data_IF_534422171727
#
_entry.id   IF_534422171727
#
_cell.length_a   1.000
_cell.length_b   1.000
_cell.length_c   1.000
_cell.angle_alpha   90.00
_cell.angle_beta   90.00
_cell.angle_gamma   90.00
#
_symmetry.space_group_name_H-M   'P 1'
#
loop_
_entity.id
_entity.type
_entity.pdbx_description
1 polymer ?
#
# COMPACT_ATOMS: atom_id res chain seq x y z
N UNK A 1 -10.15 -1.82 14.08
CA UNK A 1 -9.93 -1.86 13.06
C UNK A 1 -10.56 -1.09 11.51
N UNK A 2 -10.15 -0.40 10.65
CA UNK A 2 -10.91 0.25 9.45
C UNK A 2 -10.05 -0.03 8.00
N UNK A 3 -10.75 -0.46 7.38
CA UNK A 3 -10.27 -0.61 5.88
C UNK A 3 -10.50 0.37 4.68
N UNK A 4 -9.10 0.47 4.66
CA UNK A 4 -8.70 1.65 3.16
C UNK A 4 -8.85 0.66 1.84
N UNK A 5 -8.80 2.08 0.96
CA UNK A 5 -8.98 1.04 -0.86
C UNK A 5 -7.90 2.49 -1.10
N UNK A 6 -7.05 1.78 -1.85
CA UNK A 6 -6.08 3.19 -2.05
C UNK A 6 -5.72 2.76 -3.67
N UNK A 7 -5.98 3.65 -4.91
CA UNK A 7 -5.25 3.42 -6.07
C UNK A 7 -4.05 3.69 -6.39
N UNK A 8 -3.06 2.62 -7.36
CA UNK A 8 -2.10 2.46 -7.55
C UNK A 8 -1.50 2.87 -8.77
N UNK A 9 -0.78 3.80 -9.44
CA UNK A 9 0.11 3.69 -10.69
C UNK A 9 1.30 3.13 -9.95
N UNK A 10 1.55 2.59 -11.17
CA UNK A 10 2.79 2.17 -11.79
C UNK A 10 3.72 3.46 -12.52
N UNK A 11 5.30 3.32 -11.93
CA UNK A 11 5.85 3.76 -12.73
C UNK A 11 6.69 2.89 -13.14
N UNK A 12 7.99 3.74 -14.12
CA UNK A 12 9.01 2.41 -14.81
C UNK A 12 9.87 2.25 -13.37
N UNK A 13 10.20 2.68 -12.02
CA UNK A 13 10.70 2.00 -11.53
C UNK A 13 9.91 1.29 -10.19
N UNK A 14 8.36 0.93 -10.84
CA UNK A 14 7.41 -0.14 -9.57
C UNK A 14 7.98 -1.72 -9.73
N UNK A 15 7.98 -1.71 -8.63
CA UNK A 15 8.33 -2.88 -8.00
C UNK A 15 7.61 -3.70 -7.20
N UNK A 16 6.46 -4.98 -7.40
CA UNK A 16 5.54 -5.71 -6.28
C UNK A 16 6.35 -5.86 -5.19
N UNK A 17 7.39 -6.67 -5.47
CA UNK A 17 7.96 -7.36 -4.68
C UNK A 17 8.44 -6.24 -3.56
N UNK A 18 9.13 -5.26 -3.87
CA UNK A 18 9.01 -4.01 -3.14
C UNK A 18 7.70 -3.48 -1.57
N UNK A 19 6.86 -3.14 -2.97
CA UNK A 19 5.26 -3.50 -2.50
C UNK A 19 4.90 -3.70 -1.07
N UNK A 20 5.15 -5.30 -1.88
CA UNK A 20 4.83 -6.69 -0.30
C UNK A 20 5.93 -6.09 0.76
N UNK A 21 6.70 -6.41 0.10
CA UNK A 21 8.13 -6.31 1.38
C UNK A 21 7.53 -5.23 2.61
N UNK A 22 7.45 -3.90 1.74
CA UNK A 22 6.70 -2.53 2.52
C UNK A 22 5.68 -2.99 3.59
N UNK A 23 4.66 -3.41 3.14
CA UNK A 23 3.54 -3.71 3.61
C UNK A 23 3.68 -4.91 4.69
N UNK A 24 4.29 -5.88 4.07
CA UNK A 24 4.39 -7.02 4.93
C UNK A 24 5.07 -6.21 6.74
N UNK A 25 6.20 -5.21 6.22
CA UNK A 25 6.42 -4.99 7.18
C UNK A 25 6.49 -3.80 8.29
N UNK A 26 5.27 -2.74 7.63
CA UNK A 26 4.27 -1.97 8.33
C UNK A 26 3.65 -2.31 9.53
N UNK A 27 4.00 -1.46 10.29
CA UNK A 27 3.05 -1.53 12.02
C UNK A 27 2.23 -0.96 11.27
N UNK A 28 1.13 -1.72 12.06
CA UNK A 28 -0.16 -1.42 12.41
C UNK A 28 -1.38 -1.63 10.84
N UNK A 29 -0.11 -2.55 9.54
CA UNK A 29 -0.93 -3.17 8.61
C UNK A 29 -1.17 -4.56 9.10
N UNK A 30 -2.65 -5.28 8.70
CA UNK A 30 -3.11 -6.45 9.15
C UNK A 30 -3.23 -7.61 7.66
N UNK A 31 -3.53 -6.71 6.89
CA UNK A 31 -4.09 -8.15 5.76
C UNK A 31 -4.15 -6.53 4.86
N UNK A 32 -3.31 -6.86 3.75
CA UNK A 32 -3.87 -6.34 2.33
C UNK A 32 -3.94 -7.07 1.39
N UNK A 33 -4.58 -6.73 0.11
CA UNK A 33 -4.65 -7.45 -0.97
C UNK A 33 -4.56 -6.80 -2.26
N UNK A 34 -3.52 -6.45 -3.58
CA UNK A 34 -3.05 -5.95 -4.87
C UNK A 34 -4.16 -6.93 -5.57
N UNK A 35 -5.22 -5.86 -6.24
CA UNK A 35 -5.40 -6.43 -7.16
C UNK A 35 -4.53 -5.99 -8.44
N UNK A 36 -4.34 -6.73 -9.16
CA UNK A 36 -3.41 -6.52 -10.23
C UNK A 36 -4.25 -5.99 -11.65
N UNK A 37 -5.80 -6.13 -11.97
CA UNK A 37 -6.30 -6.08 -12.55
C UNK A 37 -6.84 -4.58 -12.60
N UNK A 38 -7.50 -4.75 -11.29
CA UNK A 38 -7.30 -2.79 -10.89
C UNK A 38 -6.73 -1.87 -10.30
N UNK A 39 -5.67 -2.12 -10.23
CA UNK A 39 -4.60 -1.52 -10.12
C UNK A 39 -4.73 -1.07 -8.48
N UNK A 40 -5.39 -1.96 -7.78
CA UNK A 40 -6.10 -1.78 -6.32
C UNK A 40 -5.68 -1.87 -5.16
N UNK A 41 -5.01 -1.32 -4.42
CA UNK A 41 -4.70 -2.26 -2.91
C UNK A 41 -6.07 -1.54 -1.93
N UNK A 42 -5.85 -2.89 -1.54
CA UNK A 42 -7.29 -2.54 -0.13
C UNK A 42 -6.60 -2.90 0.54
N UNK A 43 -6.33 -2.22 2.24
CA UNK A 43 -5.27 -2.34 3.59
C UNK A 43 -6.15 -2.77 4.45
N UNK A 44 -6.48 -3.45 5.48
CA UNK A 44 -6.44 -3.69 6.96
C UNK A 44 -5.48 -2.96 7.56
N UNK A 45 -5.97 -1.84 8.59
CA UNK A 45 -5.34 -1.41 9.33
C UNK A 45 -5.69 -1.13 10.74
N UNK A 46 -4.95 -0.66 11.44
CA UNK A 46 -5.19 -0.26 12.94
C UNK A 46 -5.26 1.03 13.24
N UNK A 47 -5.85 1.37 14.69
CA UNK A 47 -6.11 2.71 14.90
C UNK A 47 -4.99 4.12 14.41
N UNK A 48 -3.86 3.44 15.09
CA UNK A 48 -2.57 3.54 14.90
C UNK A 48 -1.86 4.36 13.33
N UNK A 49 -2.22 3.45 12.79
CA UNK A 49 -1.66 3.63 11.28
C UNK A 49 -3.16 4.26 10.18
N UNK A 50 -2.81 4.93 9.49
CA UNK A 50 -3.81 5.53 8.86
C UNK A 50 -3.62 5.64 7.63
N UNK A 51 -4.55 6.14 6.57
CA UNK A 51 -4.41 6.13 5.10
C UNK A 51 -3.32 7.18 4.84
N UNK A 52 -3.10 7.95 4.81
CA UNK A 52 -1.56 9.06 4.71
C UNK A 52 -0.47 8.72 4.80
N UNK A 53 -0.47 7.95 5.99
CA UNK A 53 1.21 7.26 6.40
C UNK A 53 1.24 6.06 5.68
N UNK A 54 0.39 5.17 4.66
CA UNK A 54 0.26 4.22 3.98
C UNK A 54 0.99 4.50 2.34
N UNK A 55 -0.09 5.95 2.15
CA UNK A 55 0.51 6.16 1.03
C UNK A 55 1.83 6.84 0.88
N UNK A 56 2.16 7.91 2.17
CA UNK A 56 3.69 7.77 1.92
C UNK A 56 4.69 6.80 1.98
N UNK A 57 4.68 5.94 2.63
CA UNK A 57 5.14 4.61 2.48
C UNK A 57 5.53 3.55 1.22
N UNK A 58 4.13 4.07 0.68
CA UNK A 58 4.12 3.40 -0.81
C UNK A 58 4.58 3.75 -2.22
N UNK A 59 4.54 5.94 -1.91
CA UNK A 59 4.99 6.42 -2.81
C UNK A 59 6.61 6.69 -2.77
N UNK A 60 7.42 6.05 -1.59
CA UNK A 60 8.24 6.69 -0.99
C UNK A 60 9.31 5.41 -1.33
N UNK A 61 8.65 4.14 -1.08
CA UNK A 61 9.91 2.73 -0.82
C UNK A 61 9.58 1.91 -2.34
N UNK A 62 8.23 1.43 -2.53
CA UNK A 62 8.08 0.93 -3.76
C UNK A 62 7.62 1.26 -5.22
N UNK A 63 8.21 2.53 -5.34
CA UNK A 63 8.21 3.36 -6.89
C UNK A 63 6.13 3.20 -7.38
N UNK A 64 5.59 2.75 -6.56
CA UNK A 64 4.27 2.91 -7.21
C UNK A 64 3.68 4.03 -6.33
N UNK A 65 2.88 4.62 -7.59
CA UNK A 65 1.88 6.23 -6.43
C UNK A 65 0.75 5.81 -6.39
N UNK A 66 0.40 5.87 -4.33
CA UNK A 66 -0.86 5.63 -3.84
C UNK A 66 -1.93 7.00 -4.19
N UNK A 67 -3.01 6.92 -4.06
CA UNK A 67 -4.28 7.91 -3.44
C UNK A 67 -5.63 7.42 -3.22
#
# INVERSE_FOLDING_TARGET
>A
MQEISLTLIKNSKSDLNRLNHTLENMEGLYEFNISKEENHLTAKIDQKLNAQHLINEINIHTGYKAF
#
